data_IF_096985136986
#
_entry.id   IF_096985136986
#
_cell.length_a   1.000
_cell.length_b   1.000
_cell.length_c   1.000
_cell.angle_alpha   90.00
_cell.angle_beta   90.00
_cell.angle_gamma   90.00
#
_symmetry.space_group_name_H-M   'P 1'
#
loop_
_entity.id
_entity.type
_entity.pdbx_description
1 polymer ?
#
# COMPACT_ATOMS: atom_id res chain seq x y z
N UNK A 1 5.18 8.04 1.24
CA UNK A 1 3.97 8.13 0.85
C UNK A 1 3.21 9.65 0.65
N UNK A 2 3.56 10.36 2.03
CA UNK A 2 3.66 11.94 1.90
C UNK A 2 4.40 12.60 1.07
N UNK A 3 5.46 12.59 0.22
CA UNK A 3 5.71 13.80 -0.66
C UNK A 3 5.21 13.76 -1.99
N UNK A 4 4.57 12.65 -2.04
CA UNK A 4 4.01 12.52 -3.64
C UNK A 4 2.48 12.78 -3.60
N UNK A 5 2.01 12.30 -2.29
CA UNK A 5 0.84 13.54 -1.86
C UNK A 5 0.85 14.44 -2.06
N UNK A 6 1.60 15.37 -1.78
CA UNK A 6 1.72 16.56 -1.66
C UNK A 6 2.06 17.43 -3.16
N UNK A 7 2.80 16.67 -4.25
CA UNK A 7 2.78 16.88 -5.39
C UNK A 7 1.00 16.86 -6.26
N UNK A 8 0.90 15.75 -6.17
CA UNK A 8 -0.44 14.57 -6.63
C UNK A 8 -1.62 14.60 -5.37
N UNK A 9 -2.25 15.49 -5.25
CA UNK A 9 -3.10 15.51 -4.00
C UNK A 9 -4.52 14.75 -4.61
N UNK A 10 -4.44 15.03 -6.05
CA UNK A 10 -5.85 14.26 -6.41
C UNK A 10 -5.51 12.99 -6.70
N UNK A 11 -4.57 12.37 -6.86
CA UNK A 11 -3.51 11.18 -7.00
C UNK A 11 -4.65 10.06 -6.17
N UNK A 12 -5.10 8.69 -6.69
CA UNK A 12 -5.38 7.62 -5.89
C UNK A 12 -4.13 6.88 -5.29
N UNK A 13 -4.09 6.88 -3.62
CA UNK A 13 -3.74 6.46 -3.09
C UNK A 13 -4.05 4.81 -3.14
N UNK A 14 -2.93 3.64 -3.01
CA UNK A 14 -4.10 2.40 -2.90
C UNK A 14 -2.72 1.78 -2.09
N UNK A 15 -3.12 1.50 -0.77
CA UNK A 15 -1.99 1.04 0.17
C UNK A 15 -2.07 -0.60 0.02
N UNK A 16 -1.48 -1.35 -0.36
CA UNK A 16 -1.07 -2.71 -0.38
C UNK A 16 -0.68 -3.38 0.55
N UNK A 17 -1.71 -4.02 1.34
CA UNK A 17 -1.31 -4.39 3.17
C UNK A 17 -1.22 -5.97 2.77
N UNK A 18 -0.19 -6.32 3.80
CA UNK A 18 -0.04 -7.67 4.08
C UNK A 18 -1.09 -8.69 4.91
N UNK A 19 -1.34 -9.63 4.66
CA UNK A 19 -2.55 -10.33 4.93
C UNK A 19 -2.45 -10.67 6.56
N UNK A 20 -1.48 -10.52 7.31
CA UNK A 20 -1.44 -10.45 8.30
C UNK A 20 0.27 -9.42 8.78
N UNK A 21 0.51 -8.90 10.30
CA UNK A 21 1.43 -8.63 11.07
C UNK A 21 2.55 -9.77 10.89
N UNK A 22 2.14 -10.95 11.07
CA UNK A 22 3.02 -12.13 11.17
C UNK A 22 3.79 -12.17 10.27
N UNK A 23 2.60 -12.31 9.08
CA UNK A 23 3.36 -12.11 7.12
C UNK A 23 4.28 -11.52 7.05
N UNK A 24 3.88 -9.88 7.68
CA UNK A 24 4.91 -8.97 7.30
C UNK A 24 6.33 -8.92 7.85
N UNK A 25 6.14 -9.55 8.97
CA UNK A 25 7.55 -10.19 9.73
C UNK A 25 8.32 -10.70 9.09
N UNK A 26 7.29 -12.08 8.59
CA UNK A 26 8.31 -12.82 8.14
C UNK A 26 8.39 -12.53 6.59
N UNK A 27 7.95 -11.72 5.92
CA UNK A 27 8.31 -10.86 4.01
C UNK A 27 9.76 -10.05 5.18
N UNK A 28 10.07 -9.23 6.14
CA UNK A 28 11.01 -8.64 6.60
C UNK A 28 11.90 -9.10 7.06
N UNK A 29 11.78 -10.19 7.85
CA UNK A 29 12.58 -11.08 8.02
C UNK A 29 13.83 -12.03 7.31
N UNK A 30 12.93 -12.47 5.80
CA UNK A 30 13.43 -12.96 4.60
C UNK A 30 14.16 -12.02 3.94
N UNK A 31 13.33 -10.78 4.09
CA UNK A 31 14.42 -9.71 3.72
C UNK A 31 15.93 -9.49 4.00
N UNK A 32 15.95 -9.29 5.32
CA UNK A 32 17.07 -9.22 6.66
C UNK A 32 18.05 -9.63 6.67
N UNK A 33 17.93 -11.30 6.14
CA UNK A 33 18.97 -11.63 5.43
C UNK A 33 19.49 -11.53 4.46
N UNK A 34 19.14 -10.86 3.67
CA UNK A 34 19.76 -10.34 2.55
C UNK A 34 20.46 -8.59 2.92
N UNK A 35 20.37 -7.91 4.45
CA UNK A 35 20.32 -6.23 4.19
C UNK A 35 20.72 -6.11 5.90
N UNK A 36 21.36 -6.04 6.17
CA UNK A 36 22.09 -5.86 7.81
C UNK A 36 21.43 -5.13 8.52
N UNK A 37 20.21 -4.40 8.52
CA UNK A 37 19.60 -3.61 9.11
C UNK A 37 19.23 -4.14 10.16
N UNK A 38 18.89 -3.51 11.31
CA UNK A 38 17.42 -4.27 12.40
C UNK A 38 16.13 -4.17 11.91
N UNK A 39 16.06 -5.52 11.93
CA UNK A 39 14.50 -5.92 11.89
C UNK A 39 13.83 -4.70 12.76
N UNK A 40 13.84 -4.75 14.30
CA UNK A 40 12.75 -4.07 14.57
C UNK A 40 12.62 -2.78 14.48
N UNK A 41 13.41 -1.64 13.02
CA UNK A 41 13.40 -0.37 12.62
C UNK A 41 12.60 -0.53 11.59
N UNK A 42 12.64 -2.00 11.02
CA UNK A 42 11.60 -1.65 9.67
C UNK A 42 10.46 -2.36 10.16
N UNK A 43 10.25 -3.45 11.42
CA UNK A 43 8.82 -3.31 11.90
C UNK A 43 8.23 -1.97 12.64
N UNK A 44 8.48 -1.04 12.80
CA UNK A 44 8.48 -0.20 13.55
C UNK A 44 8.06 0.70 12.49
N UNK A 45 8.77 0.88 11.24
CA UNK A 45 8.45 1.63 10.56
C UNK A 45 7.21 1.39 9.71
N UNK A 46 6.77 -0.15 9.48
CA UNK A 46 5.83 -0.73 8.92
C UNK A 46 4.49 -0.19 10.23
N UNK A 47 4.62 -0.46 10.95
CA UNK A 47 3.70 -0.21 12.28
C UNK A 47 3.15 1.35 11.61
N UNK A 48 3.97 2.10 12.31
CA UNK A 48 3.67 4.16 11.77
C UNK A 48 3.27 3.88 10.42
N UNK A 49 3.32 3.43 9.08
CA UNK A 49 2.75 3.72 7.82
C UNK A 49 1.50 2.91 8.05
N UNK A 50 1.20 1.91 8.71
CA UNK A 50 -0.34 0.99 9.52
C UNK A 50 -1.06 2.36 9.98
N UNK A 51 -0.13 3.36 10.63
CA UNK A 51 -1.07 4.34 11.53
C UNK A 51 -1.11 5.78 10.41
N UNK A 52 -0.20 5.97 9.34
CA UNK A 52 -0.78 6.85 8.09
C UNK A 52 -2.02 6.08 7.24
N UNK A 53 -3.02 4.92 7.51
CA UNK A 53 -3.59 4.17 6.54
C UNK A 53 -4.74 5.46 6.08
N UNK A 54 -4.88 6.49 6.70
CA UNK A 54 -5.57 7.65 7.18
C UNK A 54 -5.21 8.45 5.49
N UNK A 55 -3.63 8.07 5.52
CA UNK A 55 -3.55 8.99 4.04
C UNK A 55 -3.87 8.80 2.82
N UNK A 56 -4.23 7.26 2.73
CA UNK A 56 -4.82 6.24 1.31
C UNK A 56 -6.23 6.63 1.36
N UNK A 57 -6.74 6.25 -0.14
CA UNK A 57 -8.40 5.95 -0.67
C UNK A 57 -8.46 5.05 -0.56
N UNK A 58 -7.18 3.74 -0.26
CA UNK A 58 -8.04 2.33 -0.47
C UNK A 58 -6.85 1.25 -0.03
N UNK A 59 -7.68 0.32 0.31
CA UNK A 59 -6.78 -1.00 1.18
C UNK A 59 -6.70 -1.74 0.67
N UNK A 60 -5.82 -2.60 -0.57
CA UNK A 60 -5.75 -3.87 -1.05
C UNK A 60 -4.94 -4.71 -0.13
N UNK A 61 -5.94 -5.76 0.09
CA UNK A 61 -5.20 -7.19 0.67
C UNK A 61 -4.22 -7.79 -0.26
N UNK A 62 -2.98 -8.38 0.02
CA UNK A 62 -1.98 -9.20 -0.59
C UNK A 62 -1.37 -10.20 0.07
N UNK A 63 -2.34 -11.37 -0.44
CA UNK A 63 -1.82 -12.60 -0.25
C UNK A 63 -1.13 -13.48 -0.82
N UNK A 64 -0.12 -14.09 -0.64
CA UNK A 64 1.21 -14.55 -1.17
C UNK A 64 0.58 -15.38 -2.42
N UNK A 65 -0.28 -16.39 -1.89
CA UNK A 65 -1.03 -17.27 -3.14
C UNK A 65 -2.25 -16.95 -3.76
N UNK A 66 -2.89 -15.44 -3.85
CA UNK A 66 -3.65 -15.02 -4.42
C UNK A 66 -3.13 -13.58 -4.89
N UNK A 67 -1.99 -13.75 -5.58
CA UNK A 67 -1.32 -12.06 -6.42
C UNK A 67 -2.70 -11.72 -7.53
N UNK A 68 -3.34 -12.94 -8.20
CA UNK A 68 -4.33 -12.24 -9.11
C UNK A 68 -5.30 -11.42 -8.84
N UNK A 69 -5.91 -11.76 -7.62
CA UNK A 69 -6.87 -11.55 -6.62
C UNK A 69 -6.50 -10.18 -6.28
N UNK A 70 -5.37 -9.93 -5.66
CA UNK A 70 -4.96 -8.46 -5.41
C UNK A 70 -5.06 -7.66 -6.61
N UNK A 71 -4.19 -7.78 -7.96
CA UNK A 71 -4.72 -7.13 -9.40
C UNK A 71 -5.62 -6.75 -9.61
N UNK A 72 -6.55 -7.93 -9.88
CA UNK A 72 -7.87 -7.73 -9.82
C UNK A 72 -8.54 -7.13 -9.10
N UNK A 73 -8.59 -6.66 -8.19
CA UNK A 73 -8.94 -5.47 -7.11
C UNK A 73 -8.54 -4.43 -7.59
N UNK A 74 -6.97 -4.08 -7.83
CA UNK A 74 -6.68 -2.89 -8.17
C UNK A 74 -6.96 -2.50 -9.20
N UNK A 75 -7.56 -2.90 -10.45
CA UNK A 75 -8.18 -3.13 -11.38
C UNK A 75 -9.59 -2.47 -11.38
N UNK A 76 -9.91 -3.34 -10.48
CA UNK A 76 -11.72 -2.86 -9.99
C UNK A 76 -11.37 -1.43 -9.93
N UNK A 77 -10.52 -1.03 -8.71
CA UNK A 77 -10.40 0.40 -8.15
C UNK A 77 -10.13 1.31 -8.82
N UNK A 78 -9.55 1.15 -10.11
CA UNK A 78 -9.08 2.15 -11.37
C UNK A 78 -10.09 2.20 -12.04
N UNK A 79 -11.10 1.32 -12.60
CA UNK A 79 -12.13 1.04 -13.31
C UNK A 79 -13.14 1.66 -12.85
N UNK A 80 -13.60 1.80 -11.61
CA UNK A 80 -14.82 2.66 -10.72
C UNK A 80 -14.08 3.98 -10.69
N UNK A 81 -12.68 4.40 -10.78
CA UNK A 81 -12.46 5.67 -10.14
C UNK A 81 -12.78 6.40 -11.56
N UNK A 82 -12.40 5.65 -12.45
CA UNK A 82 -12.74 6.29 -14.51
C UNK A 82 -14.11 6.38 -14.49
N UNK A 83 -15.35 5.76 -13.49
CA UNK A 83 -16.28 6.09 -13.80
C UNK A 83 -16.51 6.92 -12.94
N UNK A 84 -16.01 7.75 -12.01
CA UNK A 84 -16.76 8.15 -10.83
C UNK A 84 -17.08 9.66 -11.43
N UNK A 85 -18.08 10.25 -10.44
CA UNK A 85 -18.41 11.98 -11.29
C UNK A 85 -18.90 12.41 -9.77
N UNK A 86 -17.61 13.58 -9.44
CA UNK A 86 -17.42 14.25 -10.59
C UNK A 86 -15.85 13.27 -10.79
N UNK A 87 -15.00 12.90 -12.24
CA UNK A 87 -13.88 12.79 -12.49
C UNK A 87 -12.75 13.62 -11.40
N UNK A 88 -11.92 12.62 -10.54
CA UNK A 88 -10.86 13.02 -10.04
C UNK A 88 -9.85 13.37 -11.54
N UNK A 89 -9.49 15.01 -11.24
CA UNK A 89 -8.40 15.56 -11.96
C UNK A 89 -7.15 15.23 -11.14
N UNK A 90 -6.12 14.76 -11.91
CA UNK A 90 -4.77 15.12 -11.12
C UNK A 90 -3.80 16.41 -12.19
N UNK A 91 -3.41 17.36 -11.49
CA UNK A 91 -2.68 18.34 -12.07
C UNK A 91 -1.33 18.25 -11.41
N UNK A 92 -0.50 18.12 -11.77
CA UNK A 92 1.23 17.65 -11.25
C UNK A 92 1.63 18.97 -12.04
#
# INVERSE_FOLDING_TARGET
AMNIRSVAPQGIFIFLMPPSMEELERRLTVRNTESGSPLELRLQAAYDEIQQLSIFDYVVVNHNDRLDQAASTIESIVLAEKCRIPPRKVVL
#
